data_IF_378949117146
#
_entry.id   IF_378949117146
#
_cell.length_a   1.000
_cell.length_b   1.000
_cell.length_c   1.000
_cell.angle_alpha   90.00
_cell.angle_beta   90.00
_cell.angle_gamma   90.00
#
_symmetry.space_group_name_H-M   'P 1'
#
loop_
_entity.id
_entity.type
_entity.pdbx_description
1 polymer ?
#
# COMPACT_ATOMS: atom_id res chain seq x y z
N UNK A 1 -15.59 18.59 -6.44
CA UNK A 1 -14.95 17.01 -5.83
C UNK A 1 -13.35 16.84 -5.09
N UNK A 2 -12.32 17.67 -5.99
CA UNK A 2 -10.90 17.71 -5.96
C UNK A 2 -11.15 17.82 -4.94
N UNK A 3 -11.09 18.77 -4.18
CA UNK A 3 -11.01 18.97 -2.17
C UNK A 3 -11.17 18.12 -0.84
N UNK A 4 -12.35 17.45 -1.65
CA UNK A 4 -12.97 16.03 -0.98
C UNK A 4 -11.99 14.72 -1.29
N UNK A 5 -11.55 14.57 -2.31
CA UNK A 5 -10.71 13.04 -2.94
C UNK A 5 -9.14 13.91 -2.08
N UNK A 6 -8.64 15.10 -1.88
CA UNK A 6 -7.79 15.31 -1.59
C UNK A 6 -7.50 15.05 0.23
N UNK A 7 -8.70 15.76 0.92
CA UNK A 7 -9.26 15.25 2.35
C UNK A 7 -8.86 13.72 2.61
N UNK A 8 -9.97 12.91 1.48
CA UNK A 8 -9.47 11.30 1.93
C UNK A 8 -8.76 10.90 1.30
N UNK A 9 -7.83 11.19 0.37
CA UNK A 9 -6.51 10.61 0.44
C UNK A 9 -5.40 11.13 1.48
N UNK A 10 -5.56 11.95 2.02
CA UNK A 10 -5.00 12.29 2.92
C UNK A 10 -5.03 11.54 4.69
N UNK A 11 -6.54 11.33 4.59
CA UNK A 11 -7.20 10.62 5.60
C UNK A 11 -6.55 8.86 5.34
N UNK A 12 -6.31 8.40 4.49
CA UNK A 12 -6.25 7.01 3.89
C UNK A 12 -5.14 6.69 4.21
N UNK A 13 -3.29 8.19 3.90
CA UNK A 13 -2.53 8.39 3.88
C UNK A 13 -2.34 8.24 5.54
N UNK A 14 -2.97 9.37 6.50
CA UNK A 14 -2.77 9.05 8.05
C UNK A 14 -3.01 7.82 8.69
N UNK A 15 -4.16 7.52 8.42
CA UNK A 15 -4.49 5.73 8.49
C UNK A 15 -3.26 5.14 8.12
N UNK A 16 -3.04 4.56 6.71
CA UNK A 16 -2.08 3.58 6.65
C UNK A 16 -0.62 3.69 7.52
N UNK A 17 -0.09 5.18 7.54
CA UNK A 17 1.29 4.91 8.45
C UNK A 17 0.83 4.77 9.61
N UNK A 18 -0.23 5.48 10.56
CA UNK A 18 -0.28 4.91 11.89
C UNK A 18 -0.32 3.55 12.43
N UNK A 19 -1.20 2.63 11.38
CA UNK A 19 -1.39 1.14 11.45
C UNK A 19 0.11 0.58 11.35
N UNK A 20 1.22 1.28 10.01
CA UNK A 20 2.57 0.71 9.86
C UNK A 20 3.07 1.31 11.28
N UNK A 21 3.24 2.01 12.14
CA UNK A 21 4.10 2.39 13.42
C UNK A 21 3.29 1.51 14.33
N UNK A 22 2.41 1.09 14.68
CA UNK A 22 1.81 -0.28 15.06
C UNK A 22 2.66 -1.44 15.78
N UNK A 23 2.96 -1.76 16.91
CA UNK A 23 3.39 -2.80 16.95
C UNK A 23 3.53 -4.28 16.81
N UNK A 24 2.19 -4.53 17.02
CA UNK A 24 1.04 -5.49 16.62
C UNK A 24 1.78 -5.86 14.98
N UNK A 25 2.26 -7.00 14.41
CA UNK A 25 2.67 -7.45 12.78
C UNK A 25 1.73 -7.19 12.01
N UNK A 26 0.28 -7.79 12.45
CA UNK A 26 -1.34 -7.88 11.98
C UNK A 26 -1.28 -6.94 11.55
N UNK A 27 -1.43 -5.58 12.35
CA UNK A 27 -1.94 -3.64 12.05
C UNK A 27 -1.01 -3.47 11.14
N UNK A 28 0.59 -3.59 11.39
CA UNK A 28 1.28 -3.32 10.44
C UNK A 28 1.04 -3.83 9.12
N UNK A 29 0.62 -5.11 8.41
CA UNK A 29 0.16 -5.74 7.42
C UNK A 29 -1.43 -4.91 6.58
N UNK A 30 -2.02 -3.97 7.46
CA UNK A 30 -3.37 -3.58 7.39
C UNK A 30 -2.79 -2.48 6.96
N UNK A 31 -2.14 -1.55 7.68
CA UNK A 31 -1.39 -0.25 7.32
C UNK A 31 -1.04 -0.41 5.90
N UNK A 32 0.04 -1.20 5.95
CA UNK A 32 0.63 -1.71 4.17
C UNK A 32 -0.53 -1.66 3.01
N UNK A 33 -1.69 -2.19 3.54
CA UNK A 33 -3.16 -2.74 2.17
C UNK A 33 -3.51 -0.99 2.37
N UNK A 34 -3.94 -0.29 3.34
CA UNK A 34 -4.69 0.62 3.73
C UNK A 34 -3.23 1.94 2.91
N UNK A 35 -2.44 2.08 2.87
CA UNK A 35 -1.52 2.95 2.47
C UNK A 35 -1.44 2.50 1.12
N UNK A 36 -1.61 1.33 0.38
CA UNK A 36 -1.42 1.21 -1.08
C UNK A 36 -2.79 1.65 -1.94
N UNK A 37 -3.87 1.37 -1.14
CA UNK A 37 -4.87 2.28 -1.74
C UNK A 37 -4.80 3.66 -1.52
N UNK A 38 -4.33 4.40 -0.68
CA UNK A 38 -3.80 6.03 -0.52
C UNK A 38 -3.21 6.57 -2.11
N UNK A 39 -2.21 5.42 -2.20
CA UNK A 39 -1.06 5.83 -3.20
C UNK A 39 -2.32 5.63 -4.40
N UNK A 40 -2.85 4.31 -4.65
CA UNK A 40 -3.83 4.40 -5.92
C UNK A 40 -5.07 5.55 -5.88
N UNK A 41 -5.41 5.86 -5.03
CA UNK A 41 -6.33 7.33 -4.89
C UNK A 41 -4.98 8.15 -5.11
N UNK A 42 -4.09 8.65 -4.84
CA UNK A 42 -3.68 9.54 -5.15
C UNK A 42 -2.96 9.87 -7.02
N UNK A 43 -3.13 8.59 -7.59
CA UNK A 43 -2.42 8.72 -8.57
C UNK A 43 -4.18 8.83 -9.44
N UNK A 44 -5.34 8.34 -9.42
CA UNK A 44 -6.81 8.13 -9.66
C UNK A 44 -6.83 10.36 -10.05
N UNK A 45 -6.41 10.68 -8.56
CA UNK A 45 -6.56 12.25 -8.17
C UNK A 45 -5.81 13.04 -8.94
N UNK A 46 -4.89 12.66 -9.42
CA UNK A 46 -3.81 13.24 -10.04
C UNK A 46 -4.30 13.20 -11.61
N UNK A 47 -4.77 12.11 -12.04
CA UNK A 47 -5.70 12.05 -13.46
C UNK A 47 -6.08 13.23 -14.08
N UNK A 48 -6.55 13.77 -13.00
CA UNK A 48 -8.34 15.03 -13.24
C UNK A 48 -9.34 13.76 -13.28
N UNK A 49 -10.05 13.88 -12.38
CA UNK A 49 -11.48 13.79 -12.06
C UNK A 49 -12.31 14.25 -13.45
N UNK A 50 -12.25 13.54 -14.23
CA UNK A 50 -13.74 14.15 -15.58
C UNK A 50 -14.60 13.04 -15.13
N UNK A 51 -15.88 13.43 -15.19
CA UNK A 51 -17.16 12.54 -15.40
C UNK A 51 -17.04 12.14 -16.60
N UNK A 52 -16.08 11.64 -17.49
CA UNK A 52 -15.91 10.98 -18.87
C UNK A 52 -16.29 9.98 -18.98
N UNK A 53 -16.81 9.34 -19.88
CA UNK A 53 -16.75 7.76 -20.59
C UNK A 53 -15.61 7.25 -20.16
N UNK A 54 -16.22 5.74 -19.64
CA UNK A 54 -14.20 4.89 -20.07
C UNK A 54 -13.78 5.51 -20.95
N UNK A 55 -12.43 4.66 -21.00
CA UNK A 55 -10.99 5.05 -21.41
C UNK A 55 -11.66 3.99 -22.77
N UNK A 56 -12.65 3.33 -23.34
CA UNK A 56 -13.17 2.20 -24.03
C UNK A 56 -13.26 2.45 -25.58
N UNK A 57 -12.24 2.16 -26.72
CA UNK A 57 -12.69 2.17 -28.47
C UNK A 57 -13.66 1.69 -28.25
N UNK A 58 -15.30 2.03 -28.78
CA UNK A 58 -16.39 0.80 -29.33
C UNK A 58 -16.14 -0.11 -30.21
N UNK A 59 -16.54 -1.26 -30.59
CA UNK A 59 -16.25 -2.07 -31.58
C UNK A 59 -16.91 -1.43 -32.43
N UNK A 60 -15.56 -1.67 -34.01
CA UNK A 60 -16.20 -0.75 -35.25
C UNK A 60 -15.75 0.56 -35.44
N UNK A 61 -15.20 0.89 -33.86
CA UNK A 61 -14.88 2.45 -34.37
C UNK A 61 -13.26 2.45 -34.16
N UNK A 62 -12.45 3.30 -34.67
CA UNK A 62 -10.86 3.33 -34.87
C UNK A 62 -10.39 5.00 -33.87
N UNK A 63 -11.47 5.59 -33.57
CA UNK A 63 -11.36 6.66 -32.52
C UNK A 63 -12.22 6.41 -31.50
N UNK A 64 -11.73 7.15 -30.40
CA UNK A 64 -13.59 7.35 -29.18
C UNK A 64 -14.14 8.17 -29.86
N UNK A 65 -15.61 7.79 -29.35
CA UNK A 65 -16.58 8.67 -30.17
C UNK A 65 -17.09 9.47 -28.89
N UNK A 66 -16.02 10.69 -28.54
CA UNK A 66 -16.80 11.57 -27.85
C UNK A 66 -15.63 11.65 -27.08
N UNK A 67 -15.49 12.43 -25.77
CA UNK A 67 -14.47 13.32 -24.55
C UNK A 67 -15.02 11.60 -23.46
N UNK A 68 -13.08 11.13 -23.51
CA UNK A 68 -12.71 10.01 -23.08
C UNK A 68 -11.88 10.29 -21.90
N UNK A 69 -12.32 9.77 -20.42
CA UNK A 69 -11.49 9.28 -19.58
C UNK A 69 -9.99 9.66 -19.72
N UNK A 70 -8.78 10.12 -18.90
CA UNK A 70 -7.39 10.07 -19.21
C UNK A 70 -7.43 8.61 -18.64
N UNK A 71 -6.55 7.89 -19.84
CA UNK A 71 -6.16 5.85 -19.91
C UNK A 71 -4.91 6.09 -18.90
N UNK A 72 -3.81 7.30 -18.88
CA UNK A 72 -2.66 6.64 -18.69
C UNK A 72 -2.83 6.40 -16.52
N UNK A 73 -3.61 7.09 -15.75
CA UNK A 73 -3.44 7.07 -14.18
C UNK A 73 -4.41 5.69 -14.17
N UNK A 74 -5.44 4.97 -15.15
CA UNK A 74 -5.96 3.74 -15.39
C UNK A 74 -4.81 2.69 -15.18
N UNK A 75 -4.49 3.03 -16.35
CA UNK A 75 -3.29 1.60 -16.58
C UNK A 75 -2.09 1.69 -15.41
N UNK A 76 -1.63 2.62 -14.76
CA UNK A 76 -0.77 2.93 -13.75
C UNK A 76 -1.07 1.81 -12.47
N UNK A 77 -2.82 2.39 -12.10
CA UNK A 77 -3.51 1.77 -11.21
C UNK A 77 -3.50 0.48 -11.36
N UNK A 78 -3.78 -0.15 -12.38
CA UNK A 78 -4.01 -1.58 -12.85
C UNK A 78 -2.36 -2.01 -12.57
N UNK A 79 -1.43 -1.69 -12.85
CA UNK A 79 -0.01 -2.30 -12.54
C UNK A 79 0.21 -2.26 -10.77
N UNK A 80 0.01 -1.41 -10.56
CA UNK A 80 0.47 -1.20 -8.85
C UNK A 80 -0.48 -1.91 -8.01
N UNK A 81 -2.00 -2.02 -8.38
CA UNK A 81 -2.89 -3.30 -8.15
C UNK A 81 -2.15 -4.71 -7.67
N UNK A 82 -1.56 -5.05 -9.03
CA UNK A 82 -0.53 -5.88 -8.80
C UNK A 82 0.48 -6.28 -8.08
N UNK A 83 1.13 -5.30 -8.22
CA UNK A 83 2.48 -5.66 -7.28
C UNK A 83 2.36 -5.13 -6.44
N UNK A 84 1.61 -4.57 -5.73
CA UNK A 84 0.89 -4.56 -4.40
C UNK A 84 0.14 -6.04 -3.83
N UNK A 85 -0.41 -6.38 -4.39
CA UNK A 85 -1.33 -7.80 -3.95
C UNK A 85 -0.38 -8.64 -4.05
N UNK A 86 0.99 -8.71 -4.77
CA UNK A 86 2.03 -10.04 -5.08
C UNK A 86 2.84 -9.50 -3.74
N UNK A 87 3.26 -8.12 -3.51
CA UNK A 87 4.08 -7.54 -2.15
C UNK A 87 3.11 -8.23 -0.57
N UNK A 88 1.68 -7.76 -0.63
CA UNK A 88 1.19 -8.45 0.42
C UNK A 88 0.92 -9.66 0.63
N UNK A 89 0.83 -10.32 -0.43
CA UNK A 89 0.76 -11.91 -0.28
C UNK A 89 2.01 -12.71 0.17
N UNK A 90 3.23 -11.97 -0.08
CA UNK A 90 4.75 -12.12 0.17
C UNK A 90 4.77 -11.93 2.11
N UNK A 91 4.80 -10.68 2.09
CA UNK A 91 4.46 -10.14 3.32
C UNK A 91 2.86 -11.00 4.69
N UNK A 92 2.57 -11.47 3.88
CA UNK A 92 1.92 -12.22 4.79
C UNK A 92 2.25 -13.63 5.13
N UNK A 93 2.53 -13.75 4.40
CA UNK A 93 3.44 -15.75 4.28
C UNK A 93 4.16 -15.18 5.21
N UNK A 94 4.94 -14.28 5.10
CA UNK A 94 6.31 -13.77 5.69
C UNK A 94 6.39 -13.58 7.24
N UNK A 95 5.21 -12.98 7.39
CA UNK A 95 4.58 -12.72 9.07
C UNK A 95 3.47 -13.91 9.03
N UNK A 96 2.99 -14.73 8.64
CA UNK A 96 2.61 -16.07 9.16
C UNK A 96 4.17 -16.71 10.03
N UNK A 97 5.23 -17.13 9.17
CA UNK A 97 5.78 -17.70 9.16
C UNK A 97 6.63 -17.22 10.53
N UNK A 98 6.88 -16.06 10.67
CA UNK A 98 7.72 -15.62 11.77
C UNK A 98 6.92 -15.77 13.05
N UNK A 99 5.36 -15.87 13.14
CA UNK A 99 4.67 -16.28 14.14
C UNK A 99 4.47 -17.71 13.99
N UNK A 100 4.98 -18.23 13.51
CA UNK A 100 5.31 -19.91 13.54
C UNK A 100 6.63 -20.20 14.43
N UNK A 101 7.43 -19.35 14.17
CA UNK A 101 8.75 -19.32 14.78
C UNK A 101 9.57 -19.23 15.78
N UNK A 102 8.85 -17.61 16.24
CA UNK A 102 8.90 -16.63 17.29
C UNK A 102 7.85 -16.98 18.72
N UNK A 103 6.54 -17.30 17.91
CA UNK A 103 5.66 -17.08 18.90
C UNK A 103 4.79 -15.76 19.36
N UNK A 104 5.31 -14.61 18.69
CA UNK A 104 4.70 -13.34 19.15
C UNK A 104 4.49 -12.83 17.84
N UNK A 105 3.29 -11.82 17.66
CA UNK A 105 3.15 -10.52 16.74
C UNK A 105 3.34 -9.57 16.89
N UNK A 106 4.11 -9.17 18.29
CA UNK A 106 4.11 -7.88 19.02
C UNK A 106 6.13 -7.88 18.50
N UNK A 107 6.22 -6.54 17.63
CA UNK A 107 7.95 -6.30 16.95
C UNK A 107 8.61 -6.30 18.28
N UNK A 108 8.24 -5.53 19.44
CA UNK A 108 9.01 -5.22 20.42
C UNK A 108 9.50 -6.66 21.13
N UNK A 109 9.36 -7.92 21.05
CA UNK A 109 9.66 -8.80 21.17
C UNK A 109 10.11 -9.65 20.28
N UNK A 110 10.03 -9.62 19.40
CA UNK A 110 10.36 -9.97 18.03
C UNK A 110 12.27 -9.65 17.73
N UNK A 111 13.02 -10.57 19.24
CA UNK A 111 14.52 -10.25 19.61
C UNK A 111 15.59 -11.29 19.49
N UNK A 112 15.19 -12.12 18.56
CA UNK A 112 15.96 -13.10 17.94
C UNK A 112 17.74 -12.58 17.44
N UNK A 113 17.92 -11.82 17.07
CA UNK A 113 19.29 -11.36 16.09
C UNK A 113 19.39 -10.13 17.88
N UNK A 114 19.01 -9.88 18.64
CA UNK A 114 19.95 -8.67 19.51
C UNK A 114 18.72 -9.17 20.83
N UNK A 115 19.62 -10.59 21.23
CA UNK A 115 18.83 -11.03 23.06
C UNK A 115 18.87 -9.78 23.81
N UNK A 116 17.69 -9.75 24.77
CA UNK A 116 18.09 -8.92 25.81
C UNK A 116 19.20 -9.37 27.07
N UNK A 117 20.06 -7.98 27.27
CA UNK A 117 20.74 -8.20 28.12
C UNK A 117 22.28 -9.62 27.73
N UNK A 118 22.67 -9.27 26.32
CA UNK A 118 24.48 -9.62 25.73
C UNK A 118 25.28 -8.13 26.22
N UNK A 119 26.47 -8.76 26.62
CA UNK A 119 27.67 -7.53 26.86
C UNK A 119 27.62 -6.94 25.62
N UNK A 120 27.69 -5.58 25.90
CA UNK A 120 28.11 -4.73 24.49
C UNK A 120 29.52 -5.14 23.78
N UNK A 121 29.44 -5.49 22.68
CA UNK A 121 30.95 -5.70 22.01
C UNK A 121 31.70 -5.11 22.11
N UNK A 122 33.32 -5.62 22.36
CA UNK A 122 34.18 -4.61 23.22
C UNK A 122 34.37 -3.69 22.43
N UNK A 123 34.38 -2.35 23.19
CA UNK A 123 34.88 -0.93 22.48
C UNK A 123 36.49 -1.28 22.47
N UNK A 124 36.81 -1.79 22.13
CA UNK A 124 38.07 -1.85 21.88
C UNK A 124 39.10 -2.48 20.32
N UNK A 125 39.66 -1.63 19.68
CA UNK A 125 40.63 -2.31 18.98
C UNK A 125 42.44 -1.94 19.87
#
# INVERSE_FOLDING_TARGET
MEPVFAALVGLFFAVGIYLMLSKHVVRILLGVVIFGNAVNLLIFTAGRILREVAAIIPEGADTPVGPISNPLPQALILTAIVISFSFFAFLLVLAYRAYQEIGTDDTDGMRVAEPAGEPLPPIGY
#
